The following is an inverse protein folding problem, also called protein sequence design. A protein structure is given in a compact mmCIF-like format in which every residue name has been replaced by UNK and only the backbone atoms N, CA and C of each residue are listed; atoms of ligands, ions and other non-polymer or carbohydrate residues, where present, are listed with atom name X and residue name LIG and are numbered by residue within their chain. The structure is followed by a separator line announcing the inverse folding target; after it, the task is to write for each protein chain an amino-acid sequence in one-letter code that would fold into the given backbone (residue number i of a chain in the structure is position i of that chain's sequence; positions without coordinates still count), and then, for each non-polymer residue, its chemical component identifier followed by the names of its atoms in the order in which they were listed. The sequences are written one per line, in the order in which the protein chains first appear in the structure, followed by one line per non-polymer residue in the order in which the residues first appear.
data_IF_866615770405
#
_entry.id   IF_866615770405
#
_cell.length_a   1.000
_cell.length_b   1.000
_cell.length_c   1.000
_cell.angle_alpha   90.00
_cell.angle_beta   90.00
_cell.angle_gamma   90.00
#
_symmetry.space_group_name_H-M   'P 1'
#
loop_
_entity.id
_entity.type
_entity.pdbx_description
1 polymer ?
#
# COMPACT_ATOMS: atom_id res chain seq x y z
N UNK A 1 0.89 -6.36 13.26
CA UNK A 1 2.33 -7.19 12.64
C UNK A 1 3.24 -7.50 13.50
N UNK A 2 4.19 -8.51 13.23
CA UNK A 2 5.23 -8.77 14.53
C UNK A 2 6.50 -9.25 13.67
N UNK A 3 7.40 -8.30 13.90
CA UNK A 3 9.02 -8.74 14.01
C UNK A 3 10.08 -9.24 14.82
N UNK A 4 10.74 -10.34 14.35
CA UNK A 4 11.65 -10.16 15.20
C UNK A 4 12.70 -10.53 14.72
N UNK A 5 13.94 -10.81 15.71
CA UNK A 5 15.20 -10.83 15.09
C UNK A 5 16.02 -11.49 16.61
N UNK A 6 16.82 -12.55 16.18
CA UNK A 6 18.14 -12.80 16.75
C UNK A 6 19.04 -12.60 16.54
N UNK A 7 20.32 -12.34 17.74
CA UNK A 7 21.12 -11.93 17.52
C UNK A 7 22.29 -12.03 18.02
N UNK A 8 23.65 -12.52 17.96
CA UNK A 8 24.56 -12.74 18.97
C UNK A 8 26.09 -12.32 18.20
N UNK A 9 26.43 -12.16 19.64
CA UNK A 9 28.04 -11.40 19.65
C UNK A 9 29.22 -11.66 20.32
N UNK A 10 30.21 -11.74 19.99
CA UNK A 10 31.12 -11.48 20.83
C UNK A 10 31.26 -10.98 22.03
N UNK A 11 30.66 -9.57 21.90
CA UNK A 11 30.50 -8.54 23.08
C UNK A 11 29.23 -8.27 23.51
N UNK A 12 28.70 -7.40 24.72
CA UNK A 12 27.35 -7.16 24.42
C UNK A 12 26.91 -6.21 23.34
N UNK A 13 25.64 -6.48 23.04
CA UNK A 13 24.46 -5.72 21.88
C UNK A 13 24.09 -4.96 22.55
N UNK A 14 24.31 -3.41 22.40
CA UNK A 14 24.02 -2.28 22.98
C UNK A 14 22.90 -1.78 22.82
N UNK A 15 22.86 -1.65 21.36
CA UNK A 15 21.84 -0.89 20.94
C UNK A 15 20.65 -1.70 19.82
N UNK A 16 19.70 -1.87 19.74
CA UNK A 16 18.86 -2.28 18.61
C UNK A 16 18.18 -1.56 17.86
N UNK A 17 17.70 -1.61 16.57
CA UNK A 17 16.67 -0.60 15.99
C UNK A 17 15.74 -1.58 14.81
N UNK A 18 14.68 -1.40 14.99
CA UNK A 18 13.79 -1.77 13.58
C UNK A 18 13.70 -0.13 12.96
N UNK A 19 14.12 -0.60 11.38
CA UNK A 19 13.73 0.48 10.60
C UNK A 19 13.05 0.03 9.41
N UNK A 20 11.92 0.59 9.02
CA UNK A 20 10.83 0.60 7.95
C UNK A 20 10.91 1.30 7.08
N UNK A 21 10.98 1.53 5.67
CA UNK A 21 9.98 2.26 4.81
C UNK A 21 8.73 1.95 4.08
N UNK A 22 7.60 2.59 4.08
CA UNK A 22 6.60 2.25 3.72
C UNK A 22 6.51 2.97 2.30
N UNK A 23 6.36 2.66 1.14
CA UNK A 23 6.06 2.65 -0.36
C UNK A 23 5.22 3.49 -0.28
N UNK A 24 5.44 4.96 -0.47
CA UNK A 24 4.28 5.72 -1.34
C UNK A 24 5.18 6.78 -1.64
N UNK A 25 4.05 7.86 -2.29
CA UNK A 25 4.52 9.25 -2.72
C UNK A 25 4.92 9.95 -1.49
N UNK A 26 6.11 10.72 -1.41
CA UNK A 26 6.03 11.75 -0.60
C UNK A 26 7.73 12.58 -1.06
N UNK A 27 7.32 13.87 -0.47
CA UNK A 27 8.95 14.53 -1.14
C UNK A 27 9.93 14.37 -0.77
N UNK A 28 10.02 13.30 0.45
CA UNK A 28 11.18 12.79 0.60
C UNK A 28 11.08 11.77 1.67
N UNK A 29 11.92 10.73 1.04
CA UNK A 29 11.91 8.95 1.70
C UNK A 29 12.04 9.24 3.22
N UNK A 30 11.02 8.95 4.27
CA UNK A 30 11.06 8.65 5.57
C UNK A 30 10.87 7.55 5.99
N UNK A 31 12.23 7.27 6.54
CA UNK A 31 12.39 6.05 7.22
C UNK A 31 12.08 6.48 8.90
N UNK A 32 11.55 5.25 9.74
CA UNK A 32 11.32 5.11 10.28
C UNK A 32 11.99 4.57 11.32
N UNK A 33 12.45 4.74 12.78
CA UNK A 33 13.28 4.06 13.19
C UNK A 33 12.64 3.87 14.66
N UNK A 34 12.49 2.59 15.24
CA UNK A 34 12.12 1.85 16.50
C UNK A 34 13.38 1.35 17.29
N UNK A 35 13.31 2.22 18.23
CA UNK A 35 14.39 1.56 19.52
C UNK A 35 13.99 0.39 20.38
N UNK A 36 14.66 -0.84 20.25
CA UNK A 36 14.18 -1.99 20.79
C UNK A 36 15.04 -1.75 22.35
N UNK A 37 14.19 -1.89 23.10
CA UNK A 37 14.46 -1.73 24.61
C UNK A 37 14.48 -2.88 25.24
N UNK A 38 16.14 -3.37 25.83
CA UNK A 38 16.54 -4.79 26.45
C UNK A 38 17.49 -4.50 27.37
N UNK A 39 17.71 -5.22 27.71
CA UNK A 39 19.62 -5.38 28.69
C UNK A 39 20.16 -6.11 27.93
N UNK A 40 21.48 -4.67 27.67
CA UNK A 40 22.83 -5.39 27.21
C UNK A 40 23.52 -6.65 27.47
N UNK A 41 23.64 -7.96 26.87
CA UNK A 41 23.85 -9.37 26.35
C UNK A 41 24.70 -9.57 24.90
N UNK A 42 25.00 -10.62 25.28
CA UNK A 42 26.04 -11.29 24.19
C UNK A 42 24.73 -12.01 23.35
N UNK A 43 23.74 -12.55 23.67
CA UNK A 43 22.90 -13.15 22.73
C UNK A 43 21.36 -12.48 23.01
N UNK A 44 20.67 -11.73 21.88
CA UNK A 44 19.40 -11.28 22.36
C UNK A 44 18.46 -10.96 21.19
N UNK A 45 17.24 -12.18 22.02
CA UNK A 45 15.85 -12.33 20.77
C UNK A 45 15.04 -11.44 21.09
N UNK A 46 14.66 -10.26 20.25
CA UNK A 46 13.24 -9.50 20.29
C UNK A 46 12.26 -9.55 19.46
N UNK A 47 11.12 -9.09 19.55
CA UNK A 47 9.91 -9.11 19.18
C UNK A 47 8.80 -7.61 19.48
N UNK A 48 8.67 -7.15 18.27
CA UNK A 48 8.32 -6.17 18.17
C UNK A 48 6.86 -6.02 17.43
N UNK A 49 5.64 -5.52 17.82
CA UNK A 49 4.53 -5.63 17.31
C UNK A 49 4.46 -3.82 16.65
N UNK A 50 4.02 -3.61 15.51
CA UNK A 50 3.57 -2.84 14.08
C UNK A 50 2.21 -2.95 14.43
N UNK A 51 1.36 -2.01 15.15
CA UNK A 51 0.16 -1.87 15.15
C UNK A 51 0.19 -0.50 13.87
N UNK A 52 -1.30 -1.33 12.70
CA UNK A 52 -1.51 -1.16 12.03
C UNK A 52 -1.86 0.34 11.43
N UNK A 53 -2.65 0.38 12.77
CA UNK A 53 -3.55 2.03 12.74
C UNK A 53 -2.90 3.09 13.03
N UNK A 54 -1.45 2.90 13.90
CA UNK A 54 -0.45 3.65 14.00
C UNK A 54 0.15 4.48 12.90
N UNK A 55 0.11 3.80 11.89
CA UNK A 55 0.63 3.79 10.38
C UNK A 55 -0.78 4.51 9.19
N UNK A 56 -1.49 4.68 9.89
CA UNK A 56 -2.56 5.24 8.84
C UNK A 56 -3.48 3.81 8.46
N UNK A 57 -3.08 2.30 9.05
CA UNK A 57 -3.66 1.32 8.35
C UNK A 57 -2.83 1.47 6.93
N UNK A 58 -2.70 0.58 6.21
CA UNK A 58 -2.09 0.18 4.66
C UNK A 58 -3.10 -0.51 3.79
N UNK A 59 -3.32 0.40 2.63
CA UNK A 59 -4.32 -0.50 1.93
C UNK A 59 -4.12 -1.62 1.57
N UNK A 60 -4.85 -2.76 0.71
CA UNK A 60 -4.44 -3.95 -0.07
C UNK A 60 -3.67 -3.57 -1.40
N UNK A 61 -2.43 -4.26 -1.25
CA UNK A 61 -1.68 -3.52 -3.06
C UNK A 61 -0.29 -3.23 -2.42
N UNK A 62 -0.30 -2.43 -1.35
CA UNK A 62 0.85 -1.69 -0.71
C UNK A 62 2.14 -2.80 -0.32
N UNK A 63 3.08 -1.66 -0.02
CA UNK A 63 4.38 -2.54 0.40
C UNK A 63 5.43 -1.64 1.47
N UNK A 64 6.07 -2.58 2.12
CA UNK A 64 7.12 -2.15 2.81
C UNK A 64 8.50 -2.39 3.19
N UNK A 65 9.26 -1.89 3.02
CA UNK A 65 10.76 -2.40 3.23
C UNK A 65 10.93 -2.23 4.80
N UNK A 66 11.82 -3.26 5.56
CA UNK A 66 12.27 -3.28 6.66
C UNK A 66 13.49 -3.59 6.83
N UNK A 67 14.35 -3.60 7.94
CA UNK A 67 15.67 -3.91 8.24
C UNK A 67 15.85 -3.56 9.80
N UNK A 68 17.33 -4.66 10.29
CA UNK A 68 17.37 -4.28 11.50
C UNK A 68 18.81 -3.48 11.37
N UNK A 69 19.11 -2.73 12.58
CA UNK A 69 20.59 -2.20 12.87
C UNK A 69 20.70 -2.64 13.98
N UNK A 70 21.74 -3.64 14.55
CA UNK A 70 22.62 -3.67 15.54
C UNK A 70 23.92 -3.00 15.83
N UNK A 71 24.32 -2.66 17.19
CA UNK A 71 25.14 -2.19 17.92
C UNK A 71 25.31 -2.71 18.81
N UNK A 72 26.71 -3.26 18.36
CA UNK A 72 27.22 -3.77 19.75
C UNK A 72 28.32 -2.66 20.96
N UNK A 73 29.19 -3.13 22.02
CA UNK A 73 29.90 -2.42 22.88
C UNK A 73 31.16 -1.91 22.32
N UNK A 74 31.40 -2.51 21.37
CA UNK A 74 32.88 -2.19 20.42
C UNK A 74 32.11 -0.41 19.60
N UNK A 75 31.09 -0.55 19.47
CA UNK A 75 30.62 0.21 18.26
C UNK A 75 30.55 -0.24 17.21
N UNK A 76 30.32 -1.52 16.72
CA UNK A 76 30.57 -1.85 15.67
C UNK A 76 29.15 -2.68 15.02
N UNK A 77 28.49 -1.38 14.36
CA UNK A 77 27.42 -1.74 13.79
C UNK A 77 26.80 -2.33 12.14
N UNK A 78 25.92 -3.37 12.43
CA UNK A 78 25.21 -3.97 10.99
C UNK A 78 24.27 -3.47 10.76
N UNK A 79 23.86 -3.88 9.35
CA UNK A 79 22.30 -4.10 9.12
C UNK A 79 21.93 -5.24 8.35
N UNK A 80 21.19 -5.46 8.36
CA UNK A 80 20.32 -6.71 7.84
C UNK A 80 20.17 -6.26 6.50
N UNK A 81 20.18 -7.50 5.83
CA UNK A 81 19.65 -7.27 3.90
C UNK A 81 17.98 -6.52 4.25
N UNK A 82 17.33 -5.52 3.58
CA UNK A 82 16.37 -4.84 3.62
C UNK A 82 15.26 -6.33 2.79
N UNK A 83 14.37 -6.85 3.80
CA UNK A 83 13.33 -7.80 3.60
C UNK A 83 12.05 -6.32 3.06
N UNK A 84 11.23 -6.65 2.19
CA UNK A 84 10.12 -6.57 1.48
C UNK A 84 9.11 -7.19 2.19
N UNK A 85 7.74 -6.47 2.32
CA UNK A 85 6.67 -6.66 2.97
C UNK A 85 5.44 -6.41 1.91
N UNK A 86 4.38 -7.01 1.27
CA UNK A 86 3.35 -6.65 0.74
C UNK A 86 2.20 -7.02 1.47
N UNK A 87 1.44 -6.08 1.36
CA UNK A 87 -0.07 -5.83 1.78
C UNK A 87 -0.95 -6.26 1.01
N UNK A 88 -1.00 -7.66 1.07
CA UNK A 88 -2.99 -7.67 0.31
C UNK A 88 -3.50 -8.70 0.69
N UNK A 89 -4.93 -8.55 0.27
CA UNK A 89 -6.14 -8.63 0.78
C UNK A 89 -6.18 -10.45 0.30
N UNK A 90 -5.76 -11.16 0.76
CA UNK A 90 -5.56 -12.53 0.95
C UNK A 90 -7.12 -13.62 1.14
N UNK A 91 -7.74 -13.01 0.99
CA UNK A 91 -9.34 -13.59 1.73
C UNK A 91 -10.00 -14.17 0.10
N UNK A 92 -9.13 -13.29 -0.77
CA UNK A 92 -10.18 -13.41 -2.37
C UNK A 92 -8.54 -13.86 -2.84
N UNK A 93 -9.37 -14.65 -4.24
CA UNK A 93 -8.29 -15.09 -5.48
C UNK A 93 -8.46 -13.74 -6.41
N UNK A 94 -7.26 -12.90 -6.68
CA UNK A 94 -7.63 -11.42 -7.81
C UNK A 94 -6.78 -12.18 -9.22
N UNK A 95 -7.80 -12.10 -10.17
CA UNK A 95 -7.34 -11.59 -11.45
C UNK A 95 -7.05 -10.06 -11.85
N UNK A 96 -6.46 -10.45 -12.60
CA UNK A 96 -5.65 -8.88 -13.03
C UNK A 96 -5.92 -8.75 -14.44
N UNK A 97 -6.26 -7.44 -14.98
CA UNK A 97 -6.36 -6.85 -16.39
C UNK A 97 -5.07 -5.53 -16.31
N UNK A 98 -3.99 -5.19 -17.47
CA UNK A 98 -3.39 -4.10 -17.41
C UNK A 98 -3.40 -3.63 -18.95
N UNK A 99 -3.29 -2.30 -18.66
CA UNK A 99 -3.97 -1.51 -19.66
C UNK A 99 -2.57 -0.31 -19.47
N UNK A 100 -1.66 0.00 -20.16
CA UNK A 100 -0.98 1.59 -19.87
C UNK A 100 -0.33 1.70 -18.64
N UNK A 101 -0.94 2.80 -17.68
CA UNK A 101 -0.62 2.77 -16.24
C UNK A 101 -1.53 2.24 -15.42
N UNK A 102 -2.56 1.38 -16.12
CA UNK A 102 -3.65 1.11 -15.29
C UNK A 102 -3.97 -0.32 -15.01
N UNK A 103 -3.82 -0.55 -13.78
CA UNK A 103 -3.86 -2.24 -13.51
C UNK A 103 -5.12 -2.37 -12.32
N UNK A 104 -6.02 -3.01 -13.15
CA UNK A 104 -7.33 -3.79 -12.26
C UNK A 104 -7.28 -4.48 -11.78
N UNK A 105 -7.63 -5.23 -10.69
CA UNK A 105 -7.70 -6.73 -9.93
C UNK A 105 -8.97 -6.68 -9.39
N UNK A 106 -9.56 -8.28 -9.81
CA UNK A 106 -10.82 -8.06 -9.09
C UNK A 106 -10.95 -9.51 -8.92
N UNK A 107 -11.85 -10.08 -8.26
CA UNK A 107 -12.45 -11.79 -7.87
C UNK A 107 -13.63 -12.15 -8.45
N UNK A 108 -14.59 -10.94 -8.73
CA UNK A 108 -15.92 -11.47 -9.21
C UNK A 108 -16.33 -10.75 -10.49
N UNK A 109 -16.94 -11.48 -11.14
CA UNK A 109 -17.33 -11.36 -12.41
C UNK A 109 -16.26 -11.90 -13.67
N UNK A 110 -16.94 -11.77 -15.05
CA UNK A 110 -15.92 -12.37 -16.01
C UNK A 110 -14.52 -11.30 -16.68
N UNK A 111 -14.31 -11.87 -17.69
CA UNK A 111 -13.23 -10.85 -18.48
C UNK A 111 -13.77 -9.85 -18.74
N UNK A 112 -15.04 -10.10 -19.30
CA UNK A 112 -15.79 -8.92 -19.89
C UNK A 112 -16.11 -7.71 -19.10
N UNK A 113 -16.73 -7.83 -17.45
CA UNK A 113 -16.58 -6.80 -16.65
C UNK A 113 -15.74 -5.71 -16.39
N UNK A 114 -14.36 -6.48 -16.12
CA UNK A 114 -12.96 -5.91 -15.99
C UNK A 114 -12.50 -5.51 -17.27
N UNK A 115 -13.13 -5.40 -18.37
CA UNK A 115 -12.47 -4.87 -19.46
C UNK A 115 -13.14 -3.32 -19.92
N UNK A 116 -15.20 -3.79 -19.57
CA UNK A 116 -15.95 -2.56 -19.27
C UNK A 116 -15.06 -1.54 -18.08
N UNK A 117 -15.04 -1.71 -16.77
CA UNK A 117 -14.22 -1.35 -16.58
C UNK A 117 -12.72 -0.61 -16.57
N UNK A 118 -11.99 -1.33 -17.07
CA UNK A 118 -10.66 -0.66 -17.85
C UNK A 118 -10.90 0.20 -18.93
N UNK A 119 -12.11 -0.06 -20.09
CA UNK A 119 -12.65 0.93 -20.96
C UNK A 119 -12.70 2.20 -20.22
N UNK A 120 -14.16 2.23 -19.23
CA UNK A 120 -14.53 3.55 -18.10
C UNK A 120 -13.28 4.29 -17.94
N UNK A 121 -11.70 4.04 -17.06
CA UNK A 121 -10.75 4.11 -16.83
C UNK A 121 -9.94 5.07 -18.03
N UNK A 122 -9.71 4.05 -18.81
CA UNK A 122 -8.88 4.70 -19.95
C UNK A 122 -9.74 6.09 -20.18
N UNK A 123 -11.13 6.14 -20.50
CA UNK A 123 -12.03 7.30 -20.79
C UNK A 123 -11.86 8.02 -19.92
N UNK A 124 -11.57 7.63 -18.73
CA UNK A 124 -11.42 9.23 -17.92
C UNK A 124 -10.39 9.59 -17.74
N UNK A 125 -9.58 8.95 -17.82
CA UNK A 125 -8.09 9.76 -18.19
C UNK A 125 -7.60 10.26 -19.16
N UNK A 126 -8.75 9.71 -20.48
CA UNK A 126 -8.34 10.97 -21.72
C UNK A 126 -9.14 12.11 -21.47
N UNK A 127 -10.26 11.91 -20.89
CA UNK A 127 -10.95 13.11 -20.81
C UNK A 127 -10.36 13.95 -19.64
N UNK A 128 -9.63 13.47 -18.45
CA UNK A 128 -9.36 14.74 -17.25
C UNK A 128 -8.08 15.22 -18.17
N UNK A 129 -7.25 14.30 -19.12
CA UNK A 129 -6.19 15.17 -19.64
C UNK A 129 -6.52 15.98 -20.78
N UNK A 130 -7.75 16.03 -21.35
CA UNK A 130 -8.56 16.85 -22.28
C UNK A 130 -8.68 18.25 -21.26
N UNK A 131 -9.87 18.02 -20.57
CA UNK A 131 -10.15 18.88 -20.02
C UNK A 131 -8.86 19.86 -18.79
N UNK A 132 -8.48 19.27 -18.43
CA UNK A 132 -7.08 20.08 -17.65
C UNK A 132 -5.90 19.96 -17.62
N UNK A 133 -5.56 19.19 -18.93
CA UNK A 133 -4.15 18.66 -19.04
C UNK A 133 -3.57 17.80 -18.20
N UNK A 134 -4.17 17.02 -17.23
CA UNK A 134 -3.38 16.27 -15.87
C UNK A 134 -3.14 14.93 -16.51
N UNK A 135 -2.47 14.26 -16.23
CA UNK A 135 -2.16 13.10 -16.66
C UNK A 135 -1.55 11.98 -15.46
N UNK A 136 -1.90 10.70 -15.46
CA UNK A 136 -1.30 9.92 -14.73
C UNK A 136 0.76 10.02 -15.11
N UNK A 137 1.39 10.40 -13.69
CA UNK A 137 2.98 10.01 -14.22
C UNK A 137 2.90 8.64 -13.51
N UNK A 138 2.44 8.33 -12.43
CA UNK A 138 2.90 6.94 -12.15
C UNK A 138 2.12 5.70 -12.34
N UNK A 139 2.10 4.49 -12.16
CA UNK A 139 1.17 3.62 -12.39
C UNK A 139 0.40 3.37 -11.04
N UNK A 140 -1.03 2.97 -11.53
CA UNK A 140 -2.33 3.01 -10.69
C UNK A 140 -3.24 1.64 -10.73
N UNK A 141 -3.12 1.01 -9.46
CA UNK A 141 -3.76 -0.29 -9.10
C UNK A 141 -5.26 -0.02 -8.32
N UNK A 142 -6.30 -0.69 -9.34
CA UNK A 142 -7.45 -0.32 -8.90
C UNK A 142 -7.75 -1.51 -8.08
N UNK A 143 -8.07 -2.11 -6.98
CA UNK A 143 -9.41 -3.17 -6.29
C UNK A 143 -10.37 -3.19 -6.58
N UNK A 144 -11.11 -4.11 -7.28
CA UNK A 144 -12.39 -4.05 -7.34
C UNK A 144 -13.07 -5.59 -6.67
N UNK A 145 -13.89 -5.05 -5.37
CA UNK A 145 -14.33 -5.79 -4.74
C UNK A 145 -15.70 -5.83 -4.79
N UNK A 146 -16.51 -6.85 -4.68
CA UNK A 146 -18.02 -7.24 -5.54
C UNK A 146 -18.79 -6.10 -4.93
N UNK A 147 -18.68 -6.43 -3.36
CA UNK A 147 -19.46 -5.49 -2.90
C UNK A 147 -18.80 -4.39 -1.43
N UNK A 148 -19.86 -3.52 -0.97
CA UNK A 148 -19.01 -2.69 -0.21
C UNK A 148 -18.89 -3.39 1.41
N UNK A 149 -19.39 -4.05 1.23
CA UNK A 149 -18.91 -4.87 3.12
C UNK A 149 -17.78 -5.55 2.52
N UNK A 150 -17.20 -6.04 1.26
CA UNK A 150 -15.76 -6.96 1.00
C UNK A 150 -15.09 -6.04 1.46
N UNK A 151 -15.24 -4.65 0.55
CA UNK A 151 -13.86 -3.71 0.68
C UNK A 151 -14.02 -3.26 2.25
N UNK A 152 -15.18 -3.07 3.10
CA UNK A 152 -15.03 -2.31 4.32
C UNK A 152 -14.40 -3.54 5.17
N UNK A 153 -14.03 -4.63 5.06
CA UNK A 153 -13.19 -5.90 5.59
C UNK A 153 -11.90 -5.65 5.28
N UNK A 154 -11.54 -4.98 3.92
CA UNK A 154 -10.56 -4.82 3.55
C UNK A 154 -9.47 -3.54 4.31
N UNK A 155 -10.40 -2.76 5.35
CA UNK A 155 -10.03 -1.64 5.53
C UNK A 155 -9.67 -0.92 7.22
N UNK A 156 -8.71 -0.71 7.21
CA UNK A 156 -8.69 -0.26 8.63
C UNK A 156 -8.73 1.22 8.53
N UNK A 157 -10.09 1.29 8.70
CA UNK A 157 -10.72 3.09 9.51
C UNK A 157 -10.65 3.77 8.08
N UNK A 158 -11.01 3.78 6.75
CA UNK A 158 -11.35 5.15 6.25
C UNK A 158 -11.91 6.71 6.57
N UNK A 159 -11.11 7.18 5.78
CA UNK A 159 -12.16 8.89 6.45
C UNK A 159 -13.02 9.58 5.32
N UNK A 160 -13.28 8.74 4.16
CA UNK A 160 -13.91 9.33 3.49
C UNK A 160 -14.47 7.73 2.55
N UNK A 161 -15.69 8.19 2.54
CA UNK A 161 -16.37 6.86 1.83
C UNK A 161 -17.52 6.98 1.56
N UNK A 162 -17.85 6.51 -0.18
CA UNK A 162 -18.86 6.99 -0.84
C UNK A 162 -18.73 5.26 -1.69
N UNK A 163 -18.42 3.98 -1.05
CA UNK A 163 -18.70 2.90 -2.00
C UNK A 163 -16.73 2.85 -2.82
N UNK A 164 -16.59 3.45 -2.78
CA UNK A 164 -15.12 3.66 -3.13
C UNK A 164 -13.16 4.83 -2.62
N UNK A 165 -12.54 4.36 -2.84
CA UNK A 165 -11.37 5.12 -1.79
C UNK A 165 -10.56 5.21 -2.47
N UNK A 166 -9.50 6.56 -2.93
CA UNK A 166 -8.62 6.76 -3.64
C UNK A 166 -7.54 6.57 -2.48
N UNK A 167 -6.80 5.84 -2.18
CA UNK A 167 -5.43 5.99 -1.56
C UNK A 167 -4.24 6.56 -2.20
N UNK A 168 -4.58 8.07 -2.77
CA UNK A 168 -3.82 8.50 -3.73
C UNK A 168 -2.22 8.54 -3.46
N UNK A 169 -1.51 8.26 -2.32
CA UNK A 169 0.60 8.36 -1.89
C UNK A 169 0.33 7.05 -1.88
N UNK A 170 -0.45 5.80 -2.39
CA UNK A 170 0.03 4.94 -2.34
C UNK A 170 -0.15 4.06 -4.11
N UNK A 171 -0.62 5.43 -5.17
CA UNK A 171 -1.21 4.78 -6.20
C UNK A 171 -2.35 4.09 -6.25
N UNK A 172 -3.07 3.87 -5.33
CA UNK A 172 -4.29 2.46 -5.25
C UNK A 172 -5.70 3.27 -4.81
N UNK A 173 -6.74 2.59 -5.43
CA UNK A 173 -8.05 2.92 -5.66
C UNK A 173 -8.62 1.72 -4.97
N UNK A 174 -9.34 1.83 -3.91
CA UNK A 174 -10.38 0.66 -3.90
C UNK A 174 -11.75 0.87 -4.14
N UNK A 175 -12.64 -0.09 -5.05
CA UNK A 175 -13.89 0.32 -4.79
C UNK A 175 -15.10 -1.12 -5.32
N UNK A 176 -15.88 -0.76 -4.26
CA UNK A 176 -16.89 -2.02 -4.38
C UNK A 176 -17.86 -2.41 -5.34
N UNK A 177 -17.48 -2.71 -6.62
CA UNK A 177 -18.51 -2.59 -7.70
C UNK A 177 -18.86 -4.02 -7.65
N UNK A 178 -20.17 -3.82 -7.96
CA UNK A 178 -21.13 -5.57 -8.09
C UNK A 178 -21.08 -5.66 -9.74
N UNK A 179 -20.57 -6.60 -10.26
CA UNK A 179 -20.96 -7.03 -12.05
C UNK A 179 -22.44 -6.48 -12.47
N UNK A 180 -23.37 -6.55 -11.66
CA UNK A 180 -24.53 -6.27 -12.35
C UNK A 180 -24.81 -4.45 -12.49
N UNK A 181 -23.44 -4.09 -11.62
CA UNK A 181 -23.78 -2.42 -11.15
C UNK A 181 -22.54 -2.10 -12.05
N UNK A 182 -22.24 -2.13 -13.21
CA UNK A 182 -21.43 -1.58 -14.12
C UNK A 182 -21.48 0.00 -14.05
N UNK A 183 -23.00 0.70 -14.38
CA UNK A 183 -23.11 2.35 -14.42
C UNK A 183 -22.60 2.73 -13.28
N UNK A 184 -22.81 2.47 -12.26
CA UNK A 184 -22.61 3.14 -11.24
C UNK A 184 -21.08 3.29 -11.15
N UNK A 185 -20.23 1.77 -11.19
CA UNK A 185 -18.89 1.12 -11.24
C UNK A 185 -17.60 2.27 -11.97
N UNK A 186 -18.42 2.48 -13.53
CA UNK A 186 -17.75 3.70 -14.11
C UNK A 186 -17.79 5.07 -13.61
N UNK A 187 -19.23 5.43 -13.00
CA UNK A 187 -18.99 6.74 -12.14
C UNK A 187 -17.70 6.59 -11.00
N UNK A 188 -17.60 6.11 -10.36
CA UNK A 188 -16.70 5.37 -9.31
C UNK A 188 -15.14 5.75 -9.76
N UNK A 189 -15.36 4.58 -10.43
CA UNK A 189 -13.64 4.92 -11.51
C UNK A 189 -13.22 6.21 -11.52
N UNK A 190 -13.92 6.82 -12.47
CA UNK A 190 -14.14 8.44 -12.80
C UNK A 190 -13.57 9.04 -11.61
N UNK A 191 -14.49 8.99 -10.83
CA UNK A 191 -14.13 9.63 -9.38
C UNK A 191 -13.11 9.50 -8.71
N UNK A 192 -12.59 8.23 -8.43
CA UNK A 192 -11.58 8.03 -7.56
C UNK A 192 -10.40 8.19 -8.72
N UNK A 193 -9.96 8.20 -10.20
CA UNK A 193 -9.01 8.21 -10.56
C UNK A 193 -8.86 9.91 -10.85
N UNK A 194 -9.69 10.60 -10.60
CA UNK A 194 -9.55 12.05 -10.74
C UNK A 194 -8.97 12.55 -9.70
N UNK A 195 -9.30 12.35 -7.95
CA UNK A 195 -8.35 12.04 -7.28
C UNK A 195 -7.02 11.80 -7.13
N UNK A 196 -6.74 10.78 -7.48
CA UNK A 196 -5.28 10.25 -7.59
C UNK A 196 -4.67 11.22 -8.77
N UNK A 197 -5.20 11.64 -10.11
CA UNK A 197 -4.06 12.27 -11.13
C UNK A 197 -4.08 13.67 -10.35
N UNK A 198 -4.82 14.35 -10.20
CA UNK A 198 -4.91 15.63 -9.28
C UNK A 198 -3.58 15.24 -8.24
N UNK A 199 -4.11 14.37 -7.59
CA UNK A 199 -3.01 14.18 -6.54
C UNK A 199 -1.60 14.00 -6.94
N UNK A 200 -1.08 13.24 -7.78
CA UNK A 200 -0.15 13.37 -8.54
C UNK A 200 0.47 14.55 -9.15
N UNK A 201 -0.03 15.29 -9.47
CA UNK A 201 -0.24 17.04 -10.51
C UNK A 201 0.72 17.64 -9.43
N UNK A 202 -0.17 17.42 -7.93
CA UNK A 202 -0.02 18.97 -7.09
C UNK A 202 1.17 18.53 -5.95
N UNK A 203 1.79 16.98 -5.90
CA UNK A 203 2.87 16.26 -5.43
C UNK A 203 4.03 16.84 -5.76
N UNK A 204 4.03 17.50 -6.84
CA UNK A 204 5.16 17.86 -7.55
C UNK A 204 6.43 18.73 -7.02
#
# INVERSE_FOLDING_TARGET
LIFNLSVESDVNITDIRLCYTVDRVSFAQVTSEVYIEFMPTTTVDVSWTLEMVRIGGLPPGSSMEYWWTVEDAKSEKIETIPAQLQFNDTRYSWDSLTEGKVTIYWYEGGESFAQELMAAAQQALTKLGQDTGAELEKPVKLYIYADAQDLQGAMIYPQEWTGGVAFTRYGIIAIGIAPDNLSWGKRAIAHELAHLVIHQMTLN
#
